data_IF_909756451751
#
_entry.id   IF_909756451751
#
_cell.length_a   1.000
_cell.length_b   1.000
_cell.length_c   1.000
_cell.angle_alpha   90.00
_cell.angle_beta   90.00
_cell.angle_gamma   90.00
#
_symmetry.space_group_name_H-M   'P 1'
#
loop_
_entity.id
_entity.type
_entity.pdbx_description
1 polymer ?
#
# COMPACT_ATOMS: atom_id res chain seq x y z
N UNK A 1 42.65 29.46 1.58
CA UNK A 1 42.03 28.33 2.15
C UNK A 1 42.91 27.85 3.46
N UNK A 2 42.82 27.62 4.61
CA UNK A 2 43.86 26.93 5.46
C UNK A 2 43.40 25.38 5.14
N UNK A 3 44.52 24.52 5.40
CA UNK A 3 44.35 23.15 5.19
C UNK A 3 44.27 22.39 6.16
N UNK A 4 43.75 23.07 7.31
CA UNK A 4 42.88 22.00 8.53
C UNK A 4 41.46 22.26 8.27
N UNK A 5 40.57 22.91 7.52
CA UNK A 5 39.35 23.33 7.42
C UNK A 5 39.17 22.12 6.30
N UNK A 6 39.64 22.51 5.51
CA UNK A 6 39.84 21.47 4.27
C UNK A 6 39.36 19.76 4.10
N UNK A 7 40.05 19.07 5.34
CA UNK A 7 40.93 17.95 6.26
C UNK A 7 39.49 17.83 7.06
N UNK A 8 38.90 18.51 8.02
CA UNK A 8 37.80 18.10 8.81
C UNK A 8 36.20 18.26 7.29
N UNK A 9 36.43 19.24 6.50
CA UNK A 9 35.02 18.91 5.40
C UNK A 9 35.07 17.45 4.81
N UNK A 10 36.61 17.45 4.41
CA UNK A 10 36.79 15.71 3.65
C UNK A 10 36.27 14.58 4.50
N UNK A 11 36.55 15.03 5.73
CA UNK A 11 36.57 13.34 6.83
C UNK A 11 34.96 13.85 7.30
N UNK A 12 34.17 15.08 7.51
CA UNK A 12 32.89 15.04 7.39
C UNK A 12 31.79 14.50 6.30
N UNK A 13 32.49 14.64 5.11
CA UNK A 13 31.53 14.57 3.82
C UNK A 13 32.34 13.16 3.94
N UNK A 14 33.10 12.27 3.89
CA UNK A 14 33.20 10.61 3.36
C UNK A 14 32.36 9.85 5.12
N UNK A 15 32.28 10.87 5.87
CA UNK A 15 30.89 10.10 7.04
C UNK A 15 29.73 10.39 6.42
N UNK A 16 29.28 11.54 6.27
CA UNK A 16 27.93 11.66 5.47
C UNK A 16 27.20 11.03 4.24
N UNK A 17 28.06 11.19 3.36
CA UNK A 17 28.24 10.22 2.06
C UNK A 17 27.78 9.00 2.34
N UNK A 18 27.76 8.27 3.03
CA UNK A 18 27.43 6.80 2.83
C UNK A 18 26.44 6.98 3.59
N UNK A 19 25.94 7.50 5.00
CA UNK A 19 24.97 7.26 5.42
C UNK A 19 23.32 7.53 4.35
N UNK A 20 24.04 9.04 3.81
CA UNK A 20 22.98 9.44 3.02
C UNK A 20 22.59 8.35 2.05
N UNK A 21 23.52 7.89 1.93
CA UNK A 21 23.36 6.36 0.84
C UNK A 21 22.50 5.23 1.57
N UNK A 22 22.74 4.70 2.37
CA UNK A 22 22.81 4.12 3.04
C UNK A 22 20.59 4.48 3.34
N UNK A 23 20.69 5.57 3.76
CA UNK A 23 19.51 6.08 4.07
C UNK A 23 18.22 6.32 2.85
N UNK A 24 18.80 6.87 1.81
CA UNK A 24 18.27 6.89 0.50
C UNK A 24 18.06 5.30 0.16
N UNK A 25 18.63 3.99 0.09
CA UNK A 25 18.25 3.22 -0.24
C UNK A 25 17.21 2.39 1.08
N UNK A 26 17.15 2.66 2.02
CA UNK A 26 16.18 1.95 3.08
C UNK A 26 15.09 2.23 2.19
N UNK A 27 14.94 3.72 1.87
CA UNK A 27 13.58 4.35 1.87
C UNK A 27 13.14 3.94 0.55
N UNK A 28 14.02 3.48 -0.41
CA UNK A 28 13.68 3.03 -1.89
C UNK A 28 13.17 1.29 -1.86
N UNK A 29 14.02 0.53 -0.87
CA UNK A 29 13.54 -0.48 -0.09
C UNK A 29 12.17 -0.63 0.28
N UNK A 30 12.15 -0.07 0.78
CA UNK A 30 10.60 0.22 1.81
C UNK A 30 9.98 0.34 0.60
N UNK A 31 9.78 1.18 -0.03
CA UNK A 31 8.88 1.78 -0.86
C UNK A 31 9.09 0.48 -1.82
N UNK A 32 9.60 -0.13 -2.32
CA UNK A 32 9.49 -1.35 -3.44
C UNK A 32 8.67 -2.09 -2.32
N UNK A 33 9.07 -2.74 -0.96
CA UNK A 33 8.05 -3.78 -0.21
C UNK A 33 6.52 -3.27 0.12
N UNK A 34 6.37 -2.04 0.08
CA UNK A 34 5.37 -1.67 0.17
C UNK A 34 4.12 -1.73 -1.12
N UNK A 35 4.72 -1.71 -2.56
CA UNK A 35 4.40 -1.57 -3.52
C UNK A 35 4.31 -3.14 -3.98
N UNK A 36 4.39 -4.19 -3.61
CA UNK A 36 4.80 -5.46 -4.01
C UNK A 36 3.43 -5.93 -2.79
N UNK A 37 3.67 -5.62 -1.29
CA UNK A 37 2.17 -6.12 -0.67
C UNK A 37 0.99 -5.80 -1.18
N UNK A 38 0.93 -4.03 -1.98
CA UNK A 38 -0.59 -3.64 -2.32
C UNK A 38 -0.76 -5.03 -4.01
N UNK A 39 0.40 -4.50 -4.51
CA UNK A 39 -0.04 -5.91 -5.90
C UNK A 39 -0.28 -7.17 -5.44
N UNK A 40 0.54 -8.02 -4.44
CA UNK A 40 0.15 -9.31 -4.19
C UNK A 40 -1.50 -9.02 -3.56
N UNK A 41 -1.73 -8.31 -2.63
CA UNK A 41 -3.06 -8.07 -2.11
C UNK A 41 -4.26 -7.91 -3.29
N UNK A 42 -3.78 -7.24 -4.01
CA UNK A 42 -4.66 -7.06 -5.57
C UNK A 42 -5.04 -8.43 -6.27
N UNK A 43 -3.42 -8.97 -6.24
CA UNK A 43 -3.91 -10.18 -7.23
C UNK A 43 -5.25 -11.14 -6.21
N UNK A 44 -4.75 -11.26 -4.88
CA UNK A 44 -5.03 -12.30 -4.12
C UNK A 44 -7.12 -11.88 -4.18
N UNK A 45 -7.12 -10.29 -4.63
CA UNK A 45 -8.99 -10.00 -4.47
C UNK A 45 -8.98 -10.33 -5.79
N UNK A 46 -8.46 -10.00 -6.83
CA UNK A 46 -9.00 -10.70 -8.43
C UNK A 46 -8.95 -11.84 -8.06
N UNK A 47 -8.21 -12.99 -7.77
CA UNK A 47 -8.21 -14.42 -7.93
C UNK A 47 -9.77 -14.59 -6.86
N UNK A 48 -9.79 -14.03 -5.57
CA UNK A 48 -10.48 -14.24 -4.71
C UNK A 48 -12.29 -14.10 -5.54
N UNK A 49 -12.19 -13.00 -6.07
CA UNK A 49 -13.50 -12.51 -6.75
C UNK A 49 -14.54 -13.44 -7.77
N UNK A 50 -13.43 -13.93 -8.63
CA UNK A 50 -14.28 -15.29 -9.59
C UNK A 50 -14.69 -16.46 -8.95
N UNK A 51 -14.52 -16.88 -8.28
CA UNK A 51 -15.03 -17.95 -7.35
C UNK A 51 -16.39 -17.21 -6.26
N UNK A 52 -15.76 -16.13 -5.57
CA UNK A 52 -16.92 -15.67 -4.50
C UNK A 52 -18.50 -15.24 -5.74
N UNK A 53 -18.12 -14.69 -6.92
CA UNK A 53 -18.91 -14.26 -7.97
C UNK A 53 -20.25 -15.73 -8.35
N UNK A 54 -19.23 -17.10 -8.14
CA UNK A 54 -19.63 -18.47 -8.73
C UNK A 54 -20.63 -18.83 -7.90
N UNK A 55 -20.08 -18.74 -6.25
CA UNK A 55 -20.39 -19.79 -5.77
C UNK A 55 -20.90 -19.46 -4.17
N UNK A 56 -20.53 -17.55 -3.77
CA UNK A 56 -20.33 -16.84 -2.83
C UNK A 56 -19.92 -17.09 -1.71
N UNK A 57 -18.91 -18.17 -1.99
CA UNK A 57 -17.74 -18.61 -1.02
C UNK A 57 -16.26 -17.72 -1.36
N UNK A 58 -15.73 -17.21 -0.23
CA UNK A 58 -14.37 -16.98 -0.22
C UNK A 58 -13.82 -17.64 -0.33
N UNK A 59 -12.69 -18.13 -1.09
CA UNK A 59 -11.63 -18.85 -1.21
C UNK A 59 -10.78 -18.82 0.15
N UNK A 60 -10.60 -19.74 1.23
CA UNK A 60 -9.43 -19.20 2.46
C UNK A 60 -8.11 -19.89 1.92
N UNK A 61 -7.70 -19.85 0.60
CA UNK A 61 -6.52 -19.99 0.08
C UNK A 61 -5.71 -18.59 -0.16
N UNK A 62 -4.49 -18.34 0.07
CA UNK A 62 -3.53 -17.00 -0.30
C UNK A 62 -3.52 -16.29 0.84
N UNK A 63 -2.59 -15.54 1.11
CA UNK A 63 -1.93 -15.09 1.90
C UNK A 63 -1.49 -12.89 1.31
N UNK A 64 -1.96 -12.32 1.78
CA UNK A 64 -3.34 -11.91 2.85
C UNK A 64 -4.50 -12.46 2.89
N UNK A 65 -5.36 -12.78 3.32
CA UNK A 65 -7.10 -13.53 3.49
C UNK A 65 -7.83 -12.68 2.94
N UNK A 66 -8.91 -12.88 1.71
CA UNK A 66 -9.64 -11.52 1.55
C UNK A 66 -11.31 -11.95 2.69
N UNK A 67 -11.72 -11.31 3.13
CA UNK A 67 -12.78 -11.36 3.48
C UNK A 67 -14.35 -10.48 3.02
N UNK A 68 -14.76 -10.73 3.09
CA UNK A 68 -16.20 -9.84 2.35
C UNK A 68 -16.87 -8.59 3.53
N UNK A 69 -16.70 -7.58 3.32
CA UNK A 69 -17.69 -6.30 3.74
C UNK A 69 -18.81 -6.01 3.17
N UNK A 70 -20.29 -6.09 3.62
CA UNK A 70 -21.60 -6.02 3.21
C UNK A 70 -22.35 -5.09 3.64
N UNK A 71 -21.27 -4.27 4.32
CA UNK A 71 -21.95 -2.41 4.22
C UNK A 71 -21.76 -1.70 3.27
N UNK A 72 -23.21 -0.82 2.57
CA UNK A 72 -23.23 -0.61 1.38
C UNK A 72 -22.16 0.82 1.70
N UNK A 73 -21.07 1.35 0.58
CA UNK A 73 -20.01 2.20 0.62
C UNK A 73 -20.02 2.76 -1.04
N UNK A 74 -20.56 4.21 -0.98
CA UNK A 74 -20.07 4.97 -2.03
C UNK A 74 -18.78 5.52 -2.70
N UNK A 75 -18.50 5.13 -4.03
CA UNK A 75 -17.49 5.58 -4.01
C UNK A 75 -17.32 6.34 -5.70
N UNK A 76 -16.99 7.41 -5.94
CA UNK A 76 -16.61 8.52 -6.81
C UNK A 76 -18.48 8.73 -7.39
N UNK A 77 -19.27 9.04 -6.57
CA UNK A 77 -21.19 8.97 -6.55
C UNK A 77 -21.88 7.78 -6.79
N UNK A 78 -21.02 6.87 -6.92
CA UNK A 78 -21.75 5.54 -7.38
C UNK A 78 -21.63 4.58 -5.86
N UNK A 79 -22.83 4.03 -5.51
CA UNK A 79 -23.36 3.40 -4.11
C UNK A 79 -22.90 1.76 -4.62
N UNK A 80 -22.75 1.15 -4.07
CA UNK A 80 -21.72 -0.38 -4.10
C UNK A 80 -22.42 -1.09 -2.87
N UNK A 81 -22.74 -2.20 -2.72
CA UNK A 81 -23.37 -3.16 -1.77
C UNK A 81 -22.80 -3.87 -1.06
N UNK A 82 -21.34 -4.76 -1.94
CA UNK A 82 -20.47 -5.24 -1.34
C UNK A 82 -19.33 -5.36 -2.19
N UNK A 83 -18.17 -5.29 -1.29
CA UNK A 83 -16.52 -6.00 -1.74
C UNK A 83 -16.04 -6.52 -1.03
N UNK A 84 -15.19 -7.42 -1.28
CA UNK A 84 -13.87 -8.15 -0.85
C UNK A 84 -12.93 -7.18 -0.77
N UNK A 85 -11.99 -7.90 0.66
CA UNK A 85 -11.14 -7.06 1.25
C UNK A 85 -9.96 -7.59 1.84
N UNK A 86 -8.77 -6.96 1.43
CA UNK A 86 -7.74 -7.78 2.42
C UNK A 86 -7.17 -6.71 3.32
N UNK A 87 -6.77 -7.78 4.40
CA UNK A 87 -5.77 -6.70 5.26
C UNK A 87 -4.48 -6.78 4.79
N UNK A 88 -3.47 -5.83 4.33
CA UNK A 88 -2.17 -5.75 3.83
C UNK A 88 -1.29 -5.72 5.27
N UNK A 89 -0.20 -6.39 5.45
CA UNK A 89 0.29 -6.43 6.49
C UNK A 89 1.44 -4.82 6.60
N UNK A 90 1.28 -4.38 7.76
CA UNK A 90 1.81 -2.65 7.45
C UNK A 90 1.33 -1.93 7.17
N UNK A 91 -0.24 -2.09 7.05
CA UNK A 91 -1.01 -1.29 6.38
C UNK A 91 -2.16 -1.51 7.27
N UNK A 92 -2.26 -2.21 8.39
CA UNK A 92 -3.27 -2.46 8.87
C UNK A 92 -4.28 -1.31 10.13
N UNK A 93 -3.20 -0.48 10.25
CA UNK A 93 -3.71 1.01 10.56
C UNK A 93 -4.01 2.24 9.59
N UNK A 94 -4.00 1.65 8.53
CA UNK A 94 -4.19 2.85 7.42
C UNK A 94 -5.53 2.89 6.74
N UNK A 95 -6.05 1.24 6.43
CA UNK A 95 -7.25 0.84 5.83
C UNK A 95 -6.91 -0.57 5.10
N UNK A 96 -7.58 -0.41 4.17
CA UNK A 96 -7.55 -2.14 3.44
C UNK A 96 -8.08 -1.57 2.04
N UNK A 97 -7.58 -2.77 1.31
CA UNK A 97 -7.33 -3.04 -0.28
C UNK A 97 -8.68 -3.96 -0.21
N UNK A 98 -9.57 -3.17 -0.96
CA UNK A 98 -10.90 -4.04 -1.58
C UNK A 98 -10.99 -4.02 -2.81
N UNK A 99 -11.79 -4.92 -3.36
CA UNK A 99 -12.40 -4.87 -4.83
C UNK A 99 -13.77 -5.12 -5.20
N UNK A 100 -14.60 -4.19 -5.66
CA UNK A 100 -15.97 -4.15 -5.70
C UNK A 100 -16.07 -5.96 -6.37
N UNK A 101 -17.96 -5.81 -6.41
CA UNK A 101 -18.15 -7.44 -7.05
C UNK A 101 -17.86 -6.87 -8.68
N UNK A 102 -18.29 -5.50 -8.97
CA UNK A 102 -17.69 -4.82 -10.69
C UNK A 102 -16.70 -5.71 -10.89
N UNK A 103 -15.08 -5.12 -9.99
CA UNK A 103 -14.08 -5.48 -10.21
C UNK A 103 -13.25 -3.80 -10.22
N UNK A 104 -13.71 -2.95 -9.52
CA UNK A 104 -13.20 -1.66 -9.28
C UNK A 104 -12.29 -2.34 -8.31
N UNK A 105 -10.63 -1.93 -8.18
CA UNK A 105 -10.15 -1.90 -7.18
C UNK A 105 -10.10 -0.33 -6.19
N UNK A 106 -10.12 -0.92 -4.94
CA UNK A 106 -10.68 0.09 -4.07
C UNK A 106 -9.03 0.36 -3.15
N UNK A 107 -8.91 1.37 -2.43
CA UNK A 107 -8.25 1.79 -0.99
C UNK A 107 -9.30 2.18 -0.13
N UNK A 108 -10.07 1.81 0.98
CA UNK A 108 -10.34 2.20 2.20
C UNK A 108 -9.95 2.07 3.31
N UNK A 109 -9.37 3.57 3.40
CA UNK A 109 -8.79 3.98 4.46
C UNK A 109 -9.73 4.60 5.44
N UNK A 110 -9.48 4.22 7.11
CA UNK A 110 -9.97 4.39 8.03
C UNK A 110 -10.29 5.71 8.18
N UNK A 111 -9.53 6.96 7.78
CA UNK A 111 -9.30 8.07 8.02
C UNK A 111 -10.27 8.83 6.99
N UNK A 112 -9.79 8.71 5.88
CA UNK A 112 -10.41 9.27 4.43
C UNK A 112 -11.19 8.47 3.81
N UNK A 113 -12.30 8.93 2.80
CA UNK A 113 -13.62 8.52 2.27
C UNK A 113 -12.93 7.23 1.34
N UNK A 114 -12.92 6.16 0.99
CA UNK A 114 -12.79 5.08 0.17
C UNK A 114 -12.83 5.70 -1.27
N UNK A 115 -11.48 5.37 -1.79
CA UNK A 115 -10.69 6.22 -3.12
C UNK A 115 -10.67 4.83 -3.88
N UNK A 116 -10.77 5.26 -5.57
CA UNK A 116 -10.23 4.02 -6.19
C UNK A 116 -9.04 4.25 -6.42
N UNK A 117 -8.64 2.81 -6.62
CA UNK A 117 -6.98 2.90 -6.83
C UNK A 117 -6.71 1.86 -8.20
N UNK A 118 -6.11 2.42 -9.26
CA UNK A 118 -5.44 0.97 -9.87
C UNK A 118 -4.18 0.48 -9.54
N UNK A 119 -3.48 -0.71 -9.98
CA UNK A 119 -2.47 -1.68 -9.56
C UNK A 119 -1.17 -0.50 -9.69
N UNK A 120 -1.44 0.72 -10.62
CA UNK A 120 -0.69 1.54 -11.10
C UNK A 120 -0.67 3.03 -10.23
N UNK A 121 -1.53 3.42 -9.87
CA UNK A 121 -1.89 5.06 -9.49
C UNK A 121 -1.57 4.77 -7.86
N UNK A 122 -1.55 3.47 -6.82
CA UNK A 122 -1.12 3.91 -5.53
C UNK A 122 0.45 3.91 -5.76
N UNK A 123 0.13 5.32 -5.16
CA UNK A 123 1.52 5.93 -4.61
C UNK A 123 1.75 5.44 -3.20
N UNK A 124 2.22 4.23 -2.67
CA UNK A 124 2.68 4.52 -1.45
C UNK A 124 3.10 5.64 -0.23
N UNK A 125 2.49 6.53 -0.08
CA UNK A 125 2.66 7.80 0.89
C UNK A 125 4.06 7.36 1.54
N UNK A 126 5.09 8.33 1.22
CA UNK A 126 6.11 8.47 2.20
C UNK A 126 5.84 8.73 3.59
N UNK A 127 5.73 8.09 4.14
CA UNK A 127 5.82 8.47 5.70
C UNK A 127 3.83 8.61 6.16
N UNK A 128 3.47 8.21 7.40
CA UNK A 128 1.97 9.13 7.41
C UNK A 128 1.91 10.24 7.63
N UNK A 129 0.13 11.05 7.06
CA UNK A 129 0.36 11.97 7.11
C UNK A 129 0.43 12.45 8.64
N UNK A 130 1.02 13.37 9.15
CA UNK A 130 1.37 14.09 10.20
C UNK A 130 2.50 13.78 11.11
N UNK A 131 3.27 14.15 11.06
CA UNK A 131 3.87 14.58 12.53
C UNK A 131 4.33 16.00 11.77
#
# INVERSE_FOLDING_TARGET
MDAPLRRRFFTLLLILAPVALMALLALAYSQTLRTQRVLTGAQVLVTARLPYLKTGMLPKTGVPRPFLYTKPFIVAGTSHQSMLAVHLLGHENRGLLAITTEGTLLWVNRKERARVITAQDYRARFFPPGI
#
